data_IF_576522771813
#
_entry.id   IF_576522771813
#
_cell.length_a   1.000
_cell.length_b   1.000
_cell.length_c   1.000
_cell.angle_alpha   90.00
_cell.angle_beta   90.00
_cell.angle_gamma   90.00
#
_symmetry.space_group_name_H-M   'P 1'
#
loop_
_entity.id
_entity.type
_entity.pdbx_description
1 polymer ?
#
# COMPACT_ATOMS: atom_id res chain seq x y z
N UNK A 1 15.01 6.51 -73.53
CA UNK A 1 15.28 6.71 -72.37
C UNK A 1 14.51 8.11 -71.69
N UNK A 2 13.36 7.67 -70.86
CA UNK A 2 12.50 9.05 -70.42
C UNK A 2 12.90 9.21 -69.04
N UNK A 3 13.30 10.13 -68.47
CA UNK A 3 13.96 10.58 -67.12
C UNK A 3 12.55 10.85 -66.33
N UNK A 4 12.55 10.39 -65.37
CA UNK A 4 11.32 10.48 -64.45
C UNK A 4 11.30 11.63 -63.36
N UNK A 5 10.13 12.04 -63.11
CA UNK A 5 10.00 13.32 -62.19
C UNK A 5 9.19 12.64 -60.89
N UNK A 6 10.42 12.87 -60.38
CA UNK A 6 9.44 12.29 -58.53
C UNK A 6 9.11 13.95 -57.83
N UNK A 7 7.80 13.70 -58.07
CA UNK A 7 6.96 14.66 -56.95
C UNK A 7 7.27 14.27 -55.64
N UNK A 8 7.60 15.67 -54.86
CA UNK A 8 7.56 14.69 -53.57
C UNK A 8 6.01 15.63 -52.70
N UNK A 9 5.33 14.93 -52.14
CA UNK A 9 4.16 15.19 -51.66
C UNK A 9 4.08 15.07 -49.76
N UNK A 10 4.98 16.41 -49.16
CA UNK A 10 4.74 16.39 -47.98
C UNK A 10 3.14 15.82 -47.68
N UNK A 11 3.01 14.80 -46.26
CA UNK A 11 1.71 14.99 -45.59
C UNK A 11 2.20 15.63 -44.05
N UNK A 12 1.74 16.62 -43.83
CA UNK A 12 1.77 17.56 -42.60
C UNK A 12 0.57 16.30 -42.00
N UNK A 13 1.36 15.67 -40.95
CA UNK A 13 -0.39 14.89 -39.90
C UNK A 13 -0.28 15.88 -38.89
N UNK A 14 -1.64 16.73 -38.59
CA UNK A 14 -1.87 17.13 -37.37
C UNK A 14 -1.76 16.16 -36.42
N UNK A 15 -1.04 15.85 -34.99
CA UNK A 15 -1.25 14.63 -34.20
C UNK A 15 -2.24 15.46 -33.14
N UNK A 16 -3.41 15.46 -33.32
CA UNK A 16 -3.96 15.82 -31.91
C UNK A 16 -3.64 14.74 -30.94
N UNK A 17 -3.55 15.17 -29.73
CA UNK A 17 -3.04 14.95 -28.65
C UNK A 17 -4.05 14.71 -27.51
N UNK A 18 -4.75 13.25 -27.72
CA UNK A 18 -5.76 13.11 -26.78
C UNK A 18 -5.08 12.69 -25.68
N UNK A 19 -5.67 13.43 -24.40
CA UNK A 19 -5.15 13.16 -23.30
C UNK A 19 -5.70 11.99 -23.03
N UNK A 20 -5.06 10.85 -22.99
CA UNK A 20 -5.35 9.27 -22.04
C UNK A 20 -5.92 9.58 -20.89
N UNK A 21 -6.96 9.58 -20.48
CA UNK A 21 -7.77 9.47 -19.37
C UNK A 21 -7.28 7.65 -19.42
N UNK A 22 -6.41 7.22 -18.82
CA UNK A 22 -6.48 5.65 -18.15
C UNK A 22 -7.68 5.07 -17.91
N UNK A 23 -8.57 4.15 -18.76
CA UNK A 23 -9.14 3.35 -18.89
C UNK A 23 -9.41 2.77 -17.25
N UNK A 24 -11.31 3.20 -16.77
CA UNK A 24 -10.71 2.63 -16.02
C UNK A 24 -10.63 0.43 -15.94
N UNK A 25 -10.13 -0.09 -15.14
CA UNK A 25 -9.35 -1.45 -14.98
C UNK A 25 -11.05 -1.96 -14.76
N UNK A 26 -11.55 -2.87 -15.50
CA UNK A 26 -12.22 -4.16 -14.96
C UNK A 26 -11.80 -5.04 -14.45
N UNK A 27 -11.20 -4.81 -13.51
CA UNK A 27 -10.86 -6.18 -12.73
C UNK A 27 -12.72 -6.72 -12.35
N UNK A 28 -12.47 -7.94 -12.51
CA UNK A 28 -13.67 -8.90 -12.11
C UNK A 28 -13.50 -8.73 -10.57
N UNK A 29 -12.51 -8.52 -9.89
CA UNK A 29 -12.48 -8.11 -8.05
C UNK A 29 -13.13 -6.51 -7.96
N UNK A 30 -13.58 -6.64 -7.17
CA UNK A 30 -14.06 -4.93 -6.44
C UNK A 30 -12.59 -4.13 -6.00
N UNK A 31 -12.40 -3.12 -6.50
CA UNK A 31 -11.46 -2.12 -6.10
C UNK A 31 -11.92 -1.38 -5.17
N UNK A 32 -11.25 -1.08 -4.33
CA UNK A 32 -11.23 -0.02 -2.81
C UNK A 32 -9.83 0.54 -3.28
N UNK A 33 -10.07 1.62 -1.89
CA UNK A 33 -9.26 2.57 -1.79
C UNK A 33 -8.78 2.39 -0.37
N UNK A 34 -7.36 2.62 0.47
CA UNK A 34 -7.70 2.95 1.50
C UNK A 34 -6.89 4.64 1.88
N UNK A 35 -7.16 5.04 2.73
CA UNK A 35 -6.83 6.97 2.87
C UNK A 35 -7.16 7.45 4.17
N UNK A 36 -5.78 8.31 4.41
CA UNK A 36 -5.32 9.07 5.64
C UNK A 36 -5.66 10.52 5.15
N UNK A 37 -4.79 11.10 6.85
CA UNK A 37 -4.86 12.39 6.20
C UNK A 37 -4.18 13.14 5.11
N UNK A 38 -3.21 12.39 5.14
CA UNK A 38 -2.24 12.47 3.81
C UNK A 38 -3.18 12.71 2.46
N UNK A 39 -4.13 12.25 2.30
CA UNK A 39 -4.98 12.40 0.70
C UNK A 39 -6.00 13.49 1.05
N UNK A 40 -5.66 14.68 2.26
CA UNK A 40 -6.01 16.05 2.09
C UNK A 40 -4.67 16.87 1.75
N UNK A 41 -3.89 16.94 0.82
CA UNK A 41 -3.05 17.92 0.83
C UNK A 41 -3.90 19.52 0.58
N UNK A 42 -3.04 20.11 1.77
CA UNK A 42 -3.59 21.62 2.10
C UNK A 42 -5.19 21.70 2.14
N UNK A 43 -5.53 20.53 3.10
CA UNK A 43 -7.00 20.34 3.70
C UNK A 43 -7.82 20.26 2.38
N UNK A 44 -7.82 19.72 1.17
CA UNK A 44 -8.48 19.31 -0.05
C UNK A 44 -9.57 18.35 0.22
N UNK A 45 -10.67 18.44 -0.10
CA UNK A 45 -11.60 17.31 0.30
C UNK A 45 -11.69 16.34 -0.82
N UNK A 46 -12.43 15.54 -0.23
CA UNK A 46 -12.22 14.18 -1.62
C UNK A 46 -13.44 14.40 -1.98
N UNK A 47 -13.59 14.22 -3.13
CA UNK A 47 -15.07 13.89 -3.70
C UNK A 47 -15.85 12.24 -3.93
N UNK A 48 -15.92 11.74 -2.75
CA UNK A 48 -17.10 10.83 -2.84
C UNK A 48 -17.63 9.96 -3.74
N UNK A 49 -18.45 10.72 -4.09
CA UNK A 49 -19.21 10.71 -5.49
C UNK A 49 -18.37 10.19 -6.84
N UNK A 50 -17.24 11.22 -6.60
CA UNK A 50 -17.09 10.93 -8.05
C UNK A 50 -15.85 9.35 -7.65
N UNK A 51 -15.27 9.28 -6.74
CA UNK A 51 -14.45 7.99 -6.17
C UNK A 51 -15.89 6.96 -6.57
N UNK A 52 -16.26 7.08 -5.94
CA UNK A 52 -17.89 5.89 -6.38
C UNK A 52 -17.98 5.74 -8.44
N UNK A 53 -17.31 6.90 -8.64
CA UNK A 53 -18.13 6.84 -10.41
C UNK A 53 -16.61 6.45 -10.69
N UNK A 54 -15.93 6.36 -10.81
CA UNK A 54 -14.31 5.75 -10.86
C UNK A 54 -14.54 4.63 -10.93
N UNK A 55 -15.15 3.96 -10.17
CA UNK A 55 -15.09 2.25 -10.07
C UNK A 55 -15.52 1.80 -8.50
N UNK A 56 -14.87 2.56 -7.48
CA UNK A 56 -14.70 1.94 -6.03
C UNK A 56 -15.55 1.21 -5.62
N UNK A 57 -15.72 0.05 -5.13
CA UNK A 57 -16.37 -0.47 -4.39
C UNK A 57 -16.42 0.27 -2.51
N UNK A 58 -15.25 0.02 -2.28
CA UNK A 58 -15.08 -0.07 -0.86
C UNK A 58 -13.79 1.39 -0.73
N UNK A 59 -14.05 1.48 0.78
CA UNK A 59 -12.75 2.25 1.22
C UNK A 59 -12.56 1.95 2.32
N UNK A 60 -11.09 2.10 2.66
CA UNK A 60 -10.35 1.56 4.33
C UNK A 60 -10.51 3.44 4.40
N UNK A 61 -10.34 4.10 5.95
CA UNK A 61 -10.24 5.25 6.20
C UNK A 61 -9.62 5.14 7.83
N UNK A 62 -8.17 6.17 7.79
CA UNK A 62 -7.30 5.89 8.56
C UNK A 62 -7.96 6.78 10.00
N UNK A 63 -8.44 5.69 11.39
CA UNK A 63 -8.98 6.47 12.33
C UNK A 63 -8.72 7.14 13.20
N UNK A 64 -6.96 6.25 13.75
CA UNK A 64 -6.19 6.29 14.73
C UNK A 64 -5.02 5.66 14.24
N UNK A 65 -3.99 6.13 15.92
CA UNK A 65 -2.77 5.85 15.29
C UNK A 65 -1.99 5.80 16.93
N UNK A 66 -1.55 4.48 17.44
CA UNK A 66 -1.21 4.89 19.22
C UNK A 66 -2.07 4.75 19.61
N UNK A 67 -2.03 6.09 21.14
CA UNK A 67 -2.91 5.81 22.22
C UNK A 67 -3.33 6.87 22.28
N UNK A 68 -3.25 8.17 21.29
CA UNK A 68 -3.54 9.74 21.42
C UNK A 68 -3.69 10.47 20.08
N UNK A 69 -3.41 9.66 18.67
CA UNK A 69 -3.47 10.67 17.30
C UNK A 69 -4.76 10.00 16.54
N UNK A 70 -5.32 11.14 16.79
CA UNK A 70 -6.92 10.62 16.09
C UNK A 70 -6.40 11.49 14.46
N UNK A 71 -7.10 10.59 13.27
CA UNK A 71 -7.13 11.27 12.14
C UNK A 71 -8.63 11.99 11.77
N UNK A 72 -8.20 13.44 12.11
CA UNK A 72 -9.29 14.70 12.26
C UNK A 72 -10.49 14.96 11.08
N UNK A 73 -9.41 14.18 9.94
CA UNK A 73 -10.76 13.41 8.38
C UNK A 73 -11.69 12.20 8.91
N UNK A 74 -11.39 11.61 9.44
CA UNK A 74 -11.73 10.21 9.62
C UNK A 74 -13.75 10.15 9.88
N UNK A 75 -14.00 10.93 10.33
CA UNK A 75 -15.38 10.83 10.59
C UNK A 75 -16.58 11.66 9.67
N UNK A 76 -16.07 12.34 9.00
CA UNK A 76 -16.70 12.94 7.60
C UNK A 76 -16.37 12.17 6.77
N UNK A 77 -14.80 11.76 6.11
CA UNK A 77 -14.75 10.93 5.07
C UNK A 77 -15.60 9.42 5.14
N UNK A 78 -15.29 8.58 6.56
CA UNK A 78 -16.14 7.71 6.13
C UNK A 78 -17.71 7.94 6.11
N UNK A 79 -18.23 8.54 6.80
CA UNK A 79 -19.96 8.85 6.53
C UNK A 79 -20.31 9.57 5.22
N UNK A 80 -18.86 10.55 4.52
CA UNK A 80 -19.54 10.43 3.09
C UNK A 80 -19.28 9.28 1.80
N UNK A 81 -17.79 8.29 2.30
CA UNK A 81 -17.75 7.27 1.79
C UNK A 81 -18.99 6.52 1.71
N UNK A 82 -19.41 6.15 2.83
CA UNK A 82 -20.77 5.51 3.16
C UNK A 82 -21.73 5.93 2.17
N UNK A 83 -22.05 7.39 2.30
CA UNK A 83 -23.31 8.08 1.76
C UNK A 83 -23.29 8.14 0.20
N UNK A 84 -22.17 7.60 -0.53
CA UNK A 84 -21.81 7.81 -1.83
C UNK A 84 -22.04 6.12 -2.36
N UNK A 85 -22.32 5.35 -1.55
CA UNK A 85 -22.13 3.89 -1.65
C UNK A 85 -21.08 3.04 -1.63
N UNK A 86 -20.01 3.66 -1.25
CA UNK A 86 -19.18 2.31 -0.88
C UNK A 86 -19.31 1.30 0.91
N UNK A 87 -18.93 0.80 0.57
CA UNK A 87 -18.58 -0.15 1.55
C UNK A 87 -17.35 0.12 2.50
N UNK A 88 -17.42 0.60 3.50
CA UNK A 88 -16.73 1.47 4.69
C UNK A 88 -15.91 0.75 5.60
N UNK A 89 -15.05 0.33 5.66
CA UNK A 89 -13.86 0.38 6.85
C UNK A 89 -12.81 1.22 7.59
N UNK A 90 -12.58 0.88 9.01
CA UNK A 90 -11.56 1.77 9.46
C UNK A 90 -10.36 1.10 9.70
N UNK A 91 -9.33 1.42 10.02
CA UNK A 91 -7.80 0.72 10.26
C UNK A 91 -7.43 1.71 11.63
N UNK A 92 -6.45 1.20 12.46
CA UNK A 92 -5.77 1.81 13.12
C UNK A 92 -4.51 1.33 13.03
N UNK A 93 -3.34 2.31 13.15
CA UNK A 93 -1.87 2.05 13.46
C UNK A 93 -1.46 1.94 14.16
N UNK A 94 -0.92 0.90 14.18
CA UNK A 94 -0.22 -0.42 15.63
C UNK A 94 1.06 0.96 15.95
N UNK A 95 1.28 1.11 17.25
CA UNK A 95 2.53 1.25 17.68
C UNK A 95 2.90 0.51 19.13
N UNK A 96 3.62 -0.74 18.89
CA UNK A 96 3.41 -1.34 19.89
C UNK A 96 4.91 -1.53 21.23
N UNK A 97 5.16 -0.67 21.18
CA UNK A 97 6.24 0.09 22.16
C UNK A 97 5.51 0.84 23.08
N UNK A 98 4.07 1.08 22.77
CA UNK A 98 2.79 1.58 23.74
C UNK A 98 1.66 0.13 24.30
N UNK A 99 1.17 0.60 24.75
CA UNK A 99 -0.01 -0.28 24.85
C UNK A 99 -1.15 -0.99 24.22
N UNK A 100 -1.11 -2.24 23.84
CA UNK A 100 -2.42 -2.72 23.21
C UNK A 100 -3.70 -2.67 23.61
N UNK A 101 -3.69 -2.33 24.83
CA UNK A 101 -5.45 -2.76 25.52
C UNK A 101 -5.42 -0.87 25.18
N UNK A 102 -4.62 -0.19 25.55
CA UNK A 102 -4.65 1.47 25.77
C UNK A 102 -5.07 1.91 24.12
N UNK A 103 -4.34 0.93 22.97
CA UNK A 103 -4.99 1.46 20.97
C UNK A 103 -6.33 0.57 20.87
N UNK A 104 -6.51 -0.31 21.10
CA UNK A 104 -7.63 -0.96 20.97
C UNK A 104 -8.78 -0.32 21.94
N UNK A 105 -9.08 0.23 23.07
CA UNK A 105 -10.08 1.10 23.65
C UNK A 105 -9.88 2.64 22.64
N UNK A 106 -8.73 3.17 22.42
CA UNK A 106 -8.95 4.53 21.38
C UNK A 106 -9.27 4.15 20.41
N UNK A 107 -8.99 2.86 19.36
CA UNK A 107 -9.54 2.82 18.31
C UNK A 107 -11.28 2.45 18.38
N UNK A 108 -11.69 1.51 19.07
CA UNK A 108 -13.10 1.12 19.75
C UNK A 108 -13.87 2.44 20.09
N UNK A 109 -13.15 3.31 20.25
CA UNK A 109 -13.90 5.37 20.81
C UNK A 109 -14.05 5.58 19.45
N UNK A 110 -12.98 5.57 18.70
CA UNK A 110 -13.12 6.29 17.13
C UNK A 110 -14.16 5.40 16.07
N UNK A 111 -13.97 4.01 16.58
CA UNK A 111 -15.39 3.25 15.75
C UNK A 111 -16.86 3.77 16.22
N UNK A 112 -16.83 4.24 17.00
CA UNK A 112 -18.26 4.84 18.06
C UNK A 112 -18.85 5.78 17.43
N UNK A 113 -17.91 7.03 16.77
CA UNK A 113 -18.07 7.68 16.15
C UNK A 113 -18.95 7.79 14.56
N UNK A 114 -19.16 6.12 13.73
CA UNK A 114 -18.88 6.56 12.85
C UNK A 114 -19.69 4.89 12.75
N UNK A 115 -21.24 4.54 13.15
CA UNK A 115 -22.01 3.17 13.11
C UNK A 115 -21.67 2.65 11.85
N UNK A 116 -21.96 3.64 10.91
CA UNK A 116 -22.27 3.28 9.46
C UNK A 116 -21.76 1.96 8.61
N UNK A 117 -20.26 2.10 9.44
CA UNK A 117 -18.92 1.07 8.73
C UNK A 117 -19.60 -0.39 8.82
N UNK A 118 -19.16 -0.73 7.79
CA UNK A 118 -19.82 -1.96 7.18
C UNK A 118 -18.31 -3.52 7.41
N UNK A 119 -17.10 -2.65 6.80
CA UNK A 119 -16.07 -3.49 6.53
C UNK A 119 -15.68 -3.65 8.13
N UNK A 120 -14.61 -5.08 8.40
CA UNK A 120 -13.64 -5.48 9.81
C UNK A 120 -13.47 -3.74 9.96
N UNK A 121 -13.17 -3.56 11.46
CA UNK A 121 -11.72 -2.97 11.86
C UNK A 121 -10.46 -3.52 11.62
N UNK A 122 -9.91 -2.84 11.35
CA UNK A 122 -8.65 -2.97 10.42
C UNK A 122 -7.38 -2.81 11.97
N UNK A 123 -6.53 -3.90 12.68
CA UNK A 123 -4.99 -3.51 13.10
C UNK A 123 -4.45 -3.47 11.67
N UNK A 124 -3.97 -2.15 11.66
CA UNK A 124 -2.21 -2.00 10.70
C UNK A 124 -1.22 -2.20 11.53
N UNK A 125 -0.46 -3.51 11.35
CA UNK A 125 0.37 -3.40 11.97
C UNK A 125 2.11 -3.74 10.81
N UNK A 126 3.11 -3.11 10.91
CA UNK A 126 4.02 -2.66 10.11
C UNK A 126 5.25 -2.29 10.82
N UNK A 127 5.32 -2.39 11.86
CA UNK A 127 6.28 -1.77 12.60
C UNK A 127 6.58 -2.55 14.72
N UNK A 128 8.01 -3.34 14.44
CA UNK A 128 8.23 -3.54 16.04
C UNK A 128 8.17 -2.94 16.76
N UNK A 129 8.84 -1.61 16.18
CA UNK A 129 9.41 -0.83 17.69
C UNK A 129 10.03 -1.45 18.85
N UNK A 130 11.12 -2.42 18.31
CA UNK A 130 12.17 -3.03 19.02
C UNK A 130 11.26 -3.79 19.73
N UNK A 131 10.01 -4.90 19.34
CA UNK A 131 9.56 -5.97 20.22
C UNK A 131 10.10 -7.13 19.22
N UNK A 132 10.70 -8.26 19.93
CA UNK A 132 10.93 -9.59 19.65
C UNK A 132 9.23 -10.16 19.01
N UNK A 133 9.58 -11.03 17.66
CA UNK A 133 8.10 -11.62 17.20
C UNK A 133 7.18 -12.07 18.45
N UNK A 134 7.48 -12.72 18.98
CA UNK A 134 7.26 -13.63 20.66
C UNK A 134 6.09 -12.23 21.43
N UNK A 135 6.81 -11.00 21.50
CA UNK A 135 6.17 -10.13 22.03
C UNK A 135 5.21 -9.25 21.13
N UNK A 136 5.57 -9.02 20.08
CA UNK A 136 4.92 -8.38 18.76
C UNK A 136 3.24 -9.71 18.75
N UNK A 137 3.39 -11.29 18.60
CA UNK A 137 2.38 -11.76 18.37
C UNK A 137 1.31 -11.40 19.85
N UNK A 138 2.42 -11.67 20.96
CA UNK A 138 1.46 -11.32 22.49
C UNK A 138 0.92 -9.82 22.24
N UNK A 139 1.25 -8.67 21.78
CA UNK A 139 0.99 -7.49 21.55
C UNK A 139 -0.28 -7.84 20.85
N UNK A 140 -0.47 -7.74 19.37
CA UNK A 140 -1.42 -8.33 18.40
C UNK A 140 -2.79 -9.42 19.04
N UNK A 141 -2.61 -10.33 20.18
CA UNK A 141 -3.39 -10.99 20.53
C UNK A 141 -4.60 -10.11 21.52
N UNK A 142 -3.68 -9.09 22.49
CA UNK A 142 -3.96 -8.17 23.73
C UNK A 142 -4.67 -7.03 22.88
N UNK A 143 -4.33 -7.03 21.64
CA UNK A 143 -5.27 -5.81 21.05
C UNK A 143 -6.39 -6.28 20.39
N UNK A 144 -6.47 -7.06 19.72
CA UNK A 144 -7.29 -8.04 19.13
C UNK A 144 -8.48 -8.53 19.90
N UNK A 145 -8.38 -9.09 21.02
CA UNK A 145 -8.86 -9.81 22.22
C UNK A 145 -9.71 -8.32 22.83
N UNK A 146 -9.20 -7.19 22.93
CA UNK A 146 -9.59 -6.13 23.64
C UNK A 146 -10.75 -5.17 22.60
N UNK A 147 -9.86 -5.24 21.40
CA UNK A 147 -10.90 -4.51 20.45
C UNK A 147 -12.61 -5.06 20.04
N UNK A 148 -12.26 -6.78 19.80
CA UNK A 148 -13.32 -7.63 19.98
C UNK A 148 -14.34 -7.42 21.20
N UNK A 149 -13.50 -7.70 22.41
CA UNK A 149 -14.72 -7.38 23.80
C UNK A 149 -15.83 -6.08 23.70
N UNK A 150 -14.98 -5.00 23.06
CA UNK A 150 -15.38 -3.78 22.91
C UNK A 150 -16.51 -3.48 22.31
N UNK A 151 -15.95 -3.78 21.12
CA UNK A 151 -16.90 -3.93 19.60
C UNK A 151 -17.72 -4.69 19.54
N UNK A 152 -17.51 -5.96 19.71
CA UNK A 152 -18.49 -7.26 19.34
C UNK A 152 -18.10 -7.61 18.00
N UNK A 153 -17.26 -6.90 17.31
CA UNK A 153 -16.71 -7.51 15.72
C UNK A 153 -15.34 -7.64 15.49
N UNK A 154 -15.09 -9.00 14.90
CA UNK A 154 -13.99 -9.62 14.16
C UNK A 154 -13.06 -8.54 13.78
N UNK A 155 -11.65 -8.46 14.13
CA UNK A 155 -10.65 -7.70 13.47
C UNK A 155 -10.39 -8.26 12.28
N UNK A 156 -10.02 -7.17 11.53
CA UNK A 156 -8.84 -7.96 10.22
C UNK A 156 -7.54 -7.59 10.61
N UNK A 157 -6.42 -8.14 10.08
CA UNK A 157 -5.01 -7.53 10.39
C UNK A 157 -4.76 -7.04 8.60
N UNK A 158 -4.20 -5.64 8.83
CA UNK A 158 -3.16 -5.47 7.60
C UNK A 158 -2.03 -5.32 8.43
N UNK A 159 -0.85 -5.87 7.07
CA UNK A 159 0.23 -5.62 7.20
C UNK A 159 1.20 -5.67 5.64
N UNK A 160 2.58 -6.02 5.62
CA UNK A 160 3.07 -6.22 4.21
C UNK A 160 3.80 -7.46 4.62
N UNK A 161 4.27 -8.42 3.00
CA UNK A 161 4.41 -9.57 3.42
C UNK A 161 6.17 -9.43 3.96
N UNK A 162 7.18 -8.40 3.70
CA UNK A 162 8.73 -8.70 4.73
C UNK A 162 8.36 -8.68 5.81
N UNK A 163 7.43 -7.73 6.95
CA UNK A 163 6.92 -8.01 8.48
C UNK A 163 6.53 -9.13 8.99
N UNK A 164 5.55 -9.49 8.23
CA UNK A 164 5.17 -10.39 8.49
C UNK A 164 6.32 -12.02 8.63
N UNK A 165 7.09 -11.97 7.62
CA UNK A 165 7.63 -13.27 7.38
C UNK A 165 9.46 -13.01 8.29
N UNK A 166 9.60 -11.72 8.45
CA UNK A 166 10.66 -11.46 9.22
C UNK A 166 10.35 -11.09 11.07
N UNK A 167 9.62 -9.52 10.52
CA UNK A 167 9.44 -9.22 12.47
C UNK A 167 8.41 -10.31 12.80
N UNK A 168 7.02 -10.94 12.71
CA UNK A 168 6.17 -11.43 13.25
C UNK A 168 6.63 -13.31 12.94
N UNK A 169 7.96 -13.49 12.86
CA UNK A 169 8.19 -14.62 12.62
C UNK A 169 8.04 -15.43 12.10
N UNK A 170 7.09 -15.16 11.09
CA UNK A 170 6.18 -15.87 10.03
C UNK A 170 5.43 -16.80 11.28
N UNK A 171 4.79 -16.26 11.95
CA UNK A 171 3.76 -17.18 12.98
C UNK A 171 2.20 -17.12 12.40
N UNK A 172 1.68 -18.22 12.65
CA UNK A 172 0.63 -19.12 12.54
C UNK A 172 -0.99 -18.94 12.89
N UNK A 173 -0.69 -18.02 14.17
CA UNK A 173 -1.45 -18.12 15.06
C UNK A 173 -2.63 -17.07 15.03
N UNK A 174 -2.83 -16.25 13.63
CA UNK A 174 -3.87 -15.32 13.54
C UNK A 174 -4.76 -15.54 12.51
N UNK A 175 -4.36 -16.95 11.93
CA UNK A 175 -4.84 -17.33 10.45
C UNK A 175 -6.09 -17.47 10.14
N UNK A 176 -7.05 -17.25 11.49
CA UNK A 176 -8.70 -17.63 11.56
C UNK A 176 -9.51 -16.00 11.52
N UNK A 177 -8.64 -14.93 11.37
CA UNK A 177 -9.08 -13.61 11.10
C UNK A 177 -8.45 -13.11 9.40
N UNK A 178 -8.95 -12.50 9.26
CA UNK A 178 -9.15 -12.22 7.72
C UNK A 178 -8.10 -11.29 7.48
N UNK A 179 -6.81 -11.26 6.70
CA UNK A 179 -5.59 -10.93 6.05
C UNK A 179 -6.18 -10.02 4.87
N UNK A 180 -5.19 -8.61 5.12
CA UNK A 180 -5.41 -7.14 4.00
C UNK A 180 -3.86 -7.57 4.18
N UNK A 181 -2.98 -7.96 2.86
CA UNK A 181 -1.61 -7.92 2.69
C UNK A 181 -1.38 -6.87 1.69
N UNK A 182 -0.15 -6.01 1.71
CA UNK A 182 0.25 -5.24 0.89
C UNK A 182 1.38 -6.04 0.13
N UNK A 183 1.50 -5.87 -1.24
CA UNK A 183 2.65 -6.18 -1.75
C UNK A 183 2.84 -5.21 -3.42
N UNK A 184 3.46 -4.68 -3.50
CA UNK A 184 3.18 -4.16 -5.14
C UNK A 184 3.94 -4.38 -5.91
N UNK A 185 3.20 -5.45 -6.84
CA UNK A 185 3.14 -6.27 -7.85
C UNK A 185 2.17 -6.41 -8.97
N UNK A 186 1.91 -6.89 -9.98
CA UNK A 186 1.01 -7.06 -10.96
C UNK A 186 0.28 -8.73 -10.52
N UNK A 187 0.87 -9.26 -10.02
CA UNK A 187 0.26 -10.89 -9.23
C UNK A 187 -0.08 -10.68 -7.58
N UNK A 188 -1.36 -11.51 -7.57
CA UNK A 188 -1.45 -11.00 -5.84
C UNK A 188 -0.78 -12.63 -5.08
N UNK A 189 -0.20 -12.03 -4.53
CA UNK A 189 1.18 -12.37 -3.41
C UNK A 189 0.29 -14.02 -2.64
N UNK A 190 1.45 -14.77 -2.77
CA UNK A 190 0.98 -15.73 -1.78
C UNK A 190 0.76 -14.95 -0.35
N UNK A 191 -0.52 -15.91 0.33
CA UNK A 191 -0.52 -15.76 1.27
C UNK A 191 0.53 -16.12 2.61
N UNK A 192 1.09 -15.23 3.54
CA UNK A 192 1.72 -15.36 4.49
C UNK A 192 1.27 -16.32 5.91
N UNK A 193 2.16 -16.25 6.74
CA UNK A 193 1.82 -16.84 8.80
C UNK A 193 0.12 -17.75 8.75
N UNK A 194 0.41 -18.70 7.74
CA UNK A 194 -0.27 -19.99 7.40
C UNK A 194 -2.22 -19.70 7.30
N UNK A 195 -2.30 -18.07 6.57
CA UNK A 195 -3.61 -18.11 6.10
C UNK A 195 -3.66 -19.05 4.62
N UNK A 196 -5.09 -19.61 4.45
CA UNK A 196 -5.26 -19.85 3.29
C UNK A 196 -5.13 -18.65 1.90
N UNK A 197 -6.27 -17.67 2.74
CA UNK A 197 -6.15 -17.27 1.36
C UNK A 197 -5.96 -15.61 2.05
N UNK A 198 -5.87 -14.42 1.13
CA UNK A 198 -5.96 -13.15 1.58
C UNK A 198 -7.23 -12.60 1.25
N UNK A 199 -7.77 -11.64 2.27
CA UNK A 199 -9.27 -10.77 1.90
C UNK A 199 -9.04 -9.95 1.49
N UNK A 200 -8.16 -8.84 1.35
CA UNK A 200 -7.79 -7.93 0.38
C UNK A 200 -6.30 -7.82 -0.01
N UNK A 201 -6.35 -7.36 -1.25
CA UNK A 201 -4.85 -7.39 -1.78
C UNK A 201 -4.54 -5.13 -1.85
N UNK A 202 -3.09 -4.88 -1.30
CA UNK A 202 -3.05 -3.39 -1.11
C UNK A 202 -2.29 -3.49 -2.31
N UNK A 203 -2.53 -3.78 -3.37
CA UNK A 203 -1.13 -3.73 -4.88
C UNK A 203 -0.43 -2.82 -5.20
N UNK A 204 -0.49 -1.51 -4.74
CA UNK A 204 -0.10 -0.32 -4.93
C UNK A 204 -0.24 1.08 -4.15
N UNK A 205 0.64 1.73 -4.08
CA UNK A 205 1.04 2.94 -2.89
C UNK A 205 0.06 4.23 -4.14
N UNK A 206 -0.03 4.02 -5.29
CA UNK A 206 0.03 5.05 -6.18
C UNK A 206 -0.74 5.50 -7.36
N UNK A 207 -2.15 4.73 -6.74
CA UNK A 207 -2.97 4.94 -8.01
C UNK A 207 -3.54 6.60 -8.13
N UNK A 208 -4.75 6.51 -9.05
CA UNK A 208 -4.82 8.01 -8.90
C UNK A 208 -6.45 7.61 -9.46
N UNK A 209 -7.44 8.11 -8.37
CA UNK A 209 -9.00 8.08 -8.31
C UNK A 209 -9.27 9.30 -8.38
N UNK A 210 -10.42 9.36 -9.34
CA UNK A 210 -10.92 10.65 -10.08
C UNK A 210 -11.98 11.14 -8.47
N UNK A 211 -11.56 12.38 -8.06
CA UNK A 211 -12.22 12.63 -6.86
C UNK A 211 -11.26 12.77 -5.86
N UNK A 212 -10.32 12.48 -6.17
CA UNK A 212 -8.95 12.60 -4.94
C UNK A 212 -7.66 13.07 -5.57
N UNK A 213 -7.16 14.17 -4.90
CA UNK A 213 -6.06 14.67 -5.16
C UNK A 213 -4.63 14.06 -4.69
N UNK A 214 -3.62 13.80 -5.81
CA UNK A 214 -2.93 13.32 -5.79
C UNK A 214 -2.43 11.82 -5.34
N UNK A 215 -1.81 11.09 -5.31
CA UNK A 215 -1.90 9.56 -5.15
C UNK A 215 -2.56 8.62 -3.77
N UNK A 216 -3.16 7.48 -3.95
CA UNK A 216 -3.92 7.03 -3.44
C UNK A 216 -3.93 5.53 -3.20
N UNK A 217 -3.62 4.49 -2.10
CA UNK A 217 -3.60 3.43 -1.95
C UNK A 217 -4.26 2.55 -3.07
N UNK A 218 -4.38 1.51 -3.68
CA UNK A 218 -5.65 0.68 -4.24
C UNK A 218 -5.75 -0.57 -4.05
N UNK A 219 -6.50 -1.25 -3.70
CA UNK A 219 -6.83 -2.45 -3.21
C UNK A 219 -7.92 -3.34 -4.05
N UNK A 220 -7.50 -4.94 -3.88
CA UNK A 220 -9.03 -5.68 -4.37
C UNK A 220 -9.25 -6.53 -3.37
N UNK A 221 -10.58 -6.70 -3.89
CA UNK A 221 -11.21 -7.82 -2.73
C UNK A 221 -11.11 -9.30 -3.41
N UNK A 222 -10.73 -10.40 -2.57
CA UNK A 222 -10.79 -11.60 -3.26
C UNK A 222 -12.11 -12.14 -3.07
N UNK A 223 -12.83 -11.52 -3.81
CA UNK A 223 -14.16 -12.07 -4.78
C UNK A 223 -14.97 -11.59 -5.61
N UNK A 224 -15.88 -11.57 -5.72
CA UNK A 224 -16.87 -10.90 -6.16
C UNK A 224 -17.93 -9.36 -5.80
N UNK A 225 -18.66 -8.40 -6.16
CA UNK A 225 -19.75 -7.80 -5.88
C UNK A 225 -20.25 -8.26 -4.31
N UNK A 226 -21.09 -9.31 -4.79
CA UNK A 226 -22.16 -9.96 -3.76
C UNK A 226 -21.35 -10.75 -2.72
N UNK A 227 -20.10 -11.20 -2.81
CA UNK A 227 -19.37 -11.64 -1.90
C UNK A 227 -18.82 -10.50 -0.71
N UNK A 228 -18.49 -9.26 -1.72
CA UNK A 228 -17.53 -8.03 -1.09
C UNK A 228 -19.10 -7.87 -0.23
N UNK A 229 -20.45 -8.19 -0.80
CA UNK A 229 -21.20 -7.47 0.17
C UNK A 229 -21.86 -8.48 1.64
N UNK A 230 -21.80 -9.78 1.14
CA UNK A 230 -21.77 -10.49 1.98
C UNK A 230 -20.58 -10.74 3.12
N UNK A 231 -19.18 -10.74 3.14
CA UNK A 231 -18.18 -10.09 3.83
C UNK A 231 -18.01 -8.89 4.43
N UNK A 232 -19.07 -7.47 3.96
CA UNK A 232 -19.30 -7.08 4.48
C UNK A 232 -20.44 -6.90 5.88
N UNK A 233 -21.34 -7.72 5.73
CA UNK A 233 -22.39 -8.25 6.25
C UNK A 233 -22.02 -9.10 7.71
N UNK A 234 -20.45 -9.56 7.95
CA UNK A 234 -19.83 -9.93 8.51
C UNK A 234 -19.77 -11.63 8.64
N UNK A 235 -19.78 -12.25 7.23
CA UNK A 235 -19.34 -13.46 6.37
C UNK A 235 -17.95 -13.15 5.66
N UNK A 236 -17.17 -13.47 6.84
CA UNK A 236 -15.25 -13.22 6.29
C UNK A 236 -14.73 -14.73 5.71
N UNK A 237 -15.10 -15.62 5.92
CA UNK A 237 -15.28 -16.70 5.37
C UNK A 237 -15.34 -17.21 3.65
N UNK A 238 -16.46 -15.69 2.99
CA UNK A 238 -17.26 -15.80 1.91
C UNK A 238 -15.76 -15.00 0.77
N UNK A 239 -15.08 -15.65 0.34
CA UNK A 239 -13.79 -15.05 -0.54
C UNK A 239 -13.87 -16.62 -1.70
N UNK A 240 -14.04 -15.38 -2.63
CA UNK A 240 -14.06 -16.44 -3.92
C UNK A 240 -12.82 -16.86 -4.91
N UNK A 241 -11.91 -16.25 -4.14
CA UNK A 241 -10.51 -16.81 -4.72
C UNK A 241 -10.56 -16.09 -6.03
N UNK A 242 -10.92 -15.12 -6.54
CA UNK A 242 -10.33 -14.40 -7.54
C UNK A 242 -8.58 -13.92 -7.88
N UNK A 243 -8.37 -13.65 -7.05
CA UNK A 243 -7.01 -13.06 -6.90
C UNK A 243 -5.69 -14.17 -7.19
N UNK A 244 -6.62 -15.45 -7.19
CA UNK A 244 -5.13 -16.65 -6.96
C UNK A 244 -4.65 -16.50 -8.38
N UNK A 245 -5.72 -16.32 -9.50
CA UNK A 245 -5.89 -16.42 -10.64
C UNK A 245 -5.50 -15.05 -11.68
N UNK A 246 -5.60 -14.05 -10.84
CA UNK A 246 -5.51 -12.25 -11.04
C UNK A 246 -4.05 -12.08 -11.94
N UNK A 247 -4.00 -11.90 -13.06
CA UNK A 247 -2.96 -10.72 -13.48
C UNK A 247 -3.62 -9.53 -13.61
N UNK A 248 -2.76 -8.52 -13.44
CA UNK A 248 -3.19 -7.17 -13.95
C UNK A 248 -2.13 -7.01 -15.14
N UNK A 249 -3.00 -6.16 -16.16
CA UNK A 249 -2.36 -6.20 -17.23
C UNK A 249 -1.07 -5.01 -17.43
N UNK A 250 -0.05 -4.95 -18.71
CA UNK A 250 1.08 -4.56 -19.18
C UNK A 250 1.22 -3.15 -19.09
N UNK A 251 0.29 -2.38 -17.99
CA UNK A 251 0.82 -0.80 -17.92
C UNK A 251 1.07 0.25 -17.32
N UNK A 252 2.20 -0.96 -16.00
CA UNK A 252 3.37 -0.40 -15.22
C UNK A 252 4.10 -1.58 -15.33
N UNK A 253 5.15 -0.74 -14.79
CA UNK A 253 6.44 -1.64 -14.61
C UNK A 253 6.71 -2.77 -13.73
N UNK A 254 6.22 -4.02 -14.50
CA UNK A 254 6.78 -5.39 -13.82
C UNK A 254 7.45 -5.66 -12.51
N UNK A 255 7.02 -5.45 -11.39
CA UNK A 255 7.84 -4.85 -9.76
C UNK A 255 7.55 -6.65 -8.76
N UNK A 256 7.56 -7.38 -9.67
CA UNK A 256 7.55 -9.03 -9.65
C UNK A 256 8.94 -9.42 -9.44
N UNK A 257 9.48 -8.89 -10.41
CA UNK A 257 11.11 -9.25 -10.35
C UNK A 257 12.08 -9.36 -8.69
N UNK A 258 12.78 -10.14 -8.80
CA UNK A 258 13.64 -10.47 -7.33
C UNK A 258 14.13 -9.08 -7.16
N UNK A 259 14.27 -8.75 -5.75
CA UNK A 259 14.76 -7.71 -5.45
C UNK A 259 16.27 -7.72 -5.23
N UNK A 260 16.86 -8.77 -4.96
CA UNK A 260 18.03 -8.98 -4.40
C UNK A 260 19.59 -8.34 -5.27
N UNK A 261 19.63 -8.58 -6.64
CA UNK A 261 20.42 -7.60 -7.44
C UNK A 261 20.45 -5.84 -6.83
N UNK A 262 18.76 -5.39 -7.01
CA UNK A 262 18.56 -3.95 -6.51
C UNK A 262 19.54 -3.67 -5.43
N UNK A 263 18.97 -4.34 -3.87
CA UNK A 263 19.29 -4.63 -2.65
C UNK A 263 21.12 -4.33 -2.48
N UNK A 264 21.51 -5.48 -2.89
CA UNK A 264 22.85 -5.34 -3.42
C UNK A 264 23.52 -4.04 -3.58
N UNK A 265 22.96 -3.42 -4.65
CA UNK A 265 23.35 -2.21 -4.92
C UNK A 265 23.04 -1.11 -4.20
N UNK A 266 22.20 -1.07 -3.70
CA UNK A 266 21.64 0.03 -2.43
C UNK A 266 22.99 -0.28 -0.93
N UNK A 267 23.11 -1.44 -0.83
CA UNK A 267 24.22 -1.82 0.45
C UNK A 267 25.22 -1.08 -0.24
N UNK A 268 25.57 -1.59 -1.28
CA UNK A 268 27.04 -0.94 -1.80
C UNK A 268 27.25 0.59 -2.14
N UNK A 269 25.91 1.06 -2.50
CA UNK A 269 26.25 2.46 -2.09
C UNK A 269 26.16 2.70 -0.87
N UNK A 270 25.34 2.70 0.16
CA UNK A 270 25.33 2.98 1.48
C UNK A 270 26.98 2.60 1.86
N UNK A 271 28.15 1.66 1.82
CA UNK A 271 29.04 1.51 1.95
C UNK A 271 29.86 2.25 1.19
N UNK A 272 29.84 2.96 0.17
CA UNK A 272 30.79 3.44 -0.77
C UNK A 272 31.52 2.91 -1.72
N UNK A 273 31.10 1.81 -2.15
CA UNK A 273 31.69 0.95 -2.93
C UNK A 273 31.36 0.91 -4.16
N UNK A 274 30.08 1.61 -5.02
CA UNK A 274 29.50 2.53 -6.04
C UNK A 274 29.14 3.45 -5.77
N UNK A 275 29.37 4.38 -7.37
CA UNK A 275 28.88 5.29 -6.97
C UNK A 275 27.17 5.59 -7.90
N UNK A 276 26.49 6.97 -7.22
CA UNK A 276 25.02 6.97 -7.93
C UNK A 276 24.56 6.57 -9.32
N UNK A 277 25.37 6.79 -10.13
CA UNK A 277 25.26 5.83 -11.71
C UNK A 277 25.10 4.66 -11.46
N UNK A 278 25.78 3.77 -10.81
CA UNK A 278 25.62 2.25 -10.70
C UNK A 278 24.42 1.87 -10.30
N UNK A 279 24.08 2.75 -9.40
CA UNK A 279 22.25 2.24 -8.51
C UNK A 279 21.29 2.98 -9.37
N UNK A 280 21.64 3.66 -10.17
CA UNK A 280 20.71 3.81 -11.68
C UNK A 280 20.29 2.68 -12.29
N UNK A 281 21.60 2.24 -12.86
CA UNK A 281 21.75 1.22 -13.74
C UNK A 281 21.34 -0.23 -12.88
N UNK A 282 21.31 -0.37 -12.16
CA UNK A 282 20.50 -0.86 -11.11
C UNK A 282 19.08 -1.41 -10.77
N UNK A 283 18.91 0.11 -10.65
CA UNK A 283 17.44 0.78 -10.62
C UNK A 283 16.69 -0.02 -12.26
N UNK A 284 17.57 0.54 -12.97
CA UNK A 284 16.73 0.29 -14.45
C UNK A 284 16.71 -0.97 -15.03
N UNK A 285 17.62 -2.14 -14.74
CA UNK A 285 17.78 -3.48 -14.56
C UNK A 285 16.48 -3.95 -13.56
N UNK A 286 16.27 -3.55 -12.36
CA UNK A 286 14.88 -4.17 -11.94
C UNK A 286 13.26 -3.46 -12.25
N UNK A 287 13.63 -2.91 -13.44
CA UNK A 287 12.62 -2.59 -13.69
C UNK A 287 11.87 -1.32 -13.92
N UNK A 288 13.04 -0.55 -13.17
CA UNK A 288 12.59 1.44 -12.66
C UNK A 288 12.93 1.89 -13.58
N UNK A 289 12.20 2.40 -15.22
CA UNK A 289 12.60 2.84 -16.41
C UNK A 289 12.35 4.85 -15.55
N UNK A 290 13.27 5.08 -16.65
CA UNK A 290 13.63 6.53 -16.79
C UNK A 290 14.01 7.64 -15.97
N UNK A 291 12.99 8.44 -15.44
CA UNK A 291 13.05 9.10 -14.60
C UNK A 291 12.74 8.53 -13.13
N UNK A 292 11.88 7.55 -12.89
CA UNK A 292 11.74 6.20 -11.75
C UNK A 292 12.70 6.00 -11.43
N UNK A 293 13.97 5.56 -11.72
CA UNK A 293 15.28 5.17 -11.03
C UNK A 293 16.33 6.41 -10.73
N UNK A 294 16.26 7.80 -10.97
CA UNK A 294 16.70 8.73 -10.27
C UNK A 294 16.63 9.06 -9.04
N UNK A 295 14.93 9.35 -9.08
CA UNK A 295 14.23 9.71 -8.28
C UNK A 295 14.04 8.39 -6.53
N UNK A 296 14.17 7.22 -7.29
CA UNK A 296 14.37 6.21 -6.24
C UNK A 296 16.15 6.27 -5.99
N UNK A 297 17.15 6.65 -6.53
CA UNK A 297 18.29 6.94 -5.92
C UNK A 297 18.67 7.88 -5.07
N UNK A 298 17.86 8.85 -5.37
CA UNK A 298 18.00 10.16 -4.39
C UNK A 298 17.58 9.89 -3.47
N UNK A 299 16.19 9.11 -3.17
CA UNK A 299 15.98 8.78 -2.30
C UNK A 299 16.56 7.60 -1.35
N UNK A 300 17.14 6.54 -1.71
CA UNK A 300 18.02 5.78 -1.47
C UNK A 300 19.84 6.51 -0.14
N UNK A 301 19.91 7.93 -1.07
CA UNK A 301 20.91 8.86 -0.53
C UNK A 301 20.84 9.42 0.48
N UNK A 302 19.12 9.59 0.55
CA UNK A 302 18.61 10.46 1.61
C UNK A 302 18.40 9.72 2.83
N UNK A 303 17.88 8.20 2.55
CA UNK A 303 17.62 7.86 3.95
C UNK A 303 19.30 7.64 4.49
N UNK A 304 20.17 7.02 3.23
CA UNK A 304 21.64 6.96 3.59
C UNK A 304 22.53 8.11 4.59
N UNK A 305 22.30 9.16 4.12
CA UNK A 305 22.34 10.57 4.67
C UNK A 305 21.85 10.97 6.52
N UNK A 306 20.40 10.53 6.01
CA UNK A 306 19.86 10.58 7.43
C UNK A 306 19.87 9.96 8.97
N UNK A 307 20.90 8.40 8.18
CA UNK A 307 21.05 7.22 8.77
C UNK A 307 19.60 6.03 9.15
N UNK A 308 18.31 6.91 8.23
CA UNK A 308 17.15 5.94 8.27
C UNK A 308 17.39 4.93 7.39
N UNK A 309 18.00 4.16 6.08
CA UNK A 309 18.69 2.96 5.56
C UNK A 309 18.71 2.03 6.71
N UNK A 310 17.28 1.12 6.85
CA UNK A 310 17.63 -0.23 7.04
C UNK A 310 18.18 -1.26 6.46
N UNK A 311 19.42 -1.07 6.94
CA UNK A 311 20.41 -1.64 6.82
C UNK A 311 20.44 -3.24 6.88
N UNK A 312 19.97 -3.23 8.13
CA UNK A 312 19.68 -4.90 8.33
C UNK A 312 18.40 -5.82 7.91
N UNK A 313 17.35 -4.69 7.72
CA UNK A 313 16.19 -5.49 7.05
C UNK A 313 16.90 -5.44 5.85
N UNK A 314 17.30 -4.81 5.17
CA UNK A 314 17.85 -5.07 3.47
C UNK A 314 18.66 -6.20 3.29
N UNK A 315 19.97 -6.27 4.16
CA UNK A 315 20.50 -8.10 4.31
C UNK A 315 19.78 -8.69 4.48
N UNK A 316 18.64 -9.04 5.40
CA UNK A 316 17.64 -9.71 5.44
C UNK A 316 17.10 -10.11 4.60
N UNK A 317 16.70 -9.17 3.69
CA UNK A 317 15.81 -9.14 2.41
C UNK A 317 16.76 -9.63 1.03
N UNK A 318 18.01 -9.29 1.27
CA UNK A 318 18.81 -10.02 -0.13
C UNK A 318 18.56 -11.35 -0.21
N UNK A 319 18.55 -11.94 0.92
CA UNK A 319 18.63 -13.71 0.94
C UNK A 319 17.20 -14.36 1.06
N UNK A 320 16.06 -13.44 0.63
CA UNK A 320 14.84 -14.27 0.82
C UNK A 320 14.16 -14.33 -0.57
N UNK A 321 13.17 -14.91 -0.75
CA UNK A 321 11.92 -14.68 -1.90
C UNK A 321 11.06 -13.41 -1.91
N UNK A 322 11.81 -12.21 -2.50
CA UNK A 322 11.15 -10.63 -1.81
C UNK A 322 11.51 -9.57 -3.57
N UNK A 323 10.49 -8.89 -4.04
CA UNK A 323 10.12 -8.64 -4.84
C UNK A 323 10.21 -7.54 -4.75
N UNK A 324 10.69 -6.52 -5.96
CA UNK A 324 11.19 -4.94 -6.21
C UNK A 324 9.69 -4.20 -5.38
N UNK A 325 8.99 -4.76 -5.57
CA UNK A 325 7.58 -4.44 -4.50
C UNK A 325 7.32 -4.30 -3.47
N UNK A 326 7.73 -5.45 -3.10
CA UNK A 326 8.21 -5.98 -1.24
C UNK A 326 9.67 -4.82 -0.73
N UNK A 327 10.24 -4.22 -1.67
CA UNK A 327 11.56 -3.99 -1.30
C UNK A 327 11.03 -2.19 -0.83
N UNK A 328 10.12 -1.77 -2.24
CA UNK A 328 9.73 -0.82 -2.32
C UNK A 328 8.42 -0.09 -0.69
N UNK A 329 8.11 -1.09 -0.69
CA UNK A 329 7.37 -1.22 0.62
C UNK A 329 8.30 -0.94 1.93
N UNK A 330 8.96 -1.58 2.01
CA UNK A 330 10.38 -1.74 2.89
C UNK A 330 10.71 -0.25 3.16
N UNK A 331 11.28 0.49 2.15
CA UNK A 331 12.20 1.71 1.90
C UNK A 331 11.30 3.00 2.66
N UNK A 332 9.28 2.55 2.32
CA UNK A 332 9.06 3.92 2.25
C UNK A 332 8.22 3.68 3.94
N UNK A 333 8.09 3.06 4.32
CA UNK A 333 8.06 2.57 5.98
C UNK A 333 9.48 3.32 6.30
N UNK A 334 10.27 2.87 6.37
CA UNK A 334 11.65 3.51 6.83
C UNK A 334 11.59 4.74 6.43
N UNK A 335 11.73 5.76 5.28
CA UNK A 335 10.83 7.01 4.77
C UNK A 335 9.79 7.79 6.04
N UNK A 336 8.73 6.91 6.05
CA UNK A 336 7.64 7.47 7.47
C UNK A 336 8.53 6.93 8.88
N UNK A 337 9.02 6.82 8.96
CA UNK A 337 10.04 6.47 10.50
C UNK A 337 11.02 8.09 10.33
N UNK A 338 11.43 7.96 9.01
CA UNK A 338 12.59 9.12 9.31
C UNK A 338 11.68 10.74 9.26
N UNK A 339 10.51 10.76 8.44
CA UNK A 339 9.64 11.85 9.01
C UNK A 339 9.28 12.71 10.68
N UNK A 340 9.45 11.26 11.03
CA UNK A 340 9.34 11.12 12.76
C UNK A 340 10.02 12.03 13.45
N UNK A 341 11.41 11.30 12.83
CA UNK A 341 12.88 12.12 13.44
C UNK A 341 13.15 12.98 12.85
N UNK A 342 12.86 14.04 11.92
CA UNK A 342 12.69 15.39 11.80
C UNK A 342 13.19 15.81 10.32
N UNK A 343 12.86 14.37 9.35
CA UNK A 343 13.30 14.65 8.10
C UNK A 343 12.67 15.34 7.39
N UNK A 344 12.48 16.08 6.25
CA UNK A 344 12.18 16.76 5.51
C UNK A 344 10.70 16.12 4.59
N UNK A 345 9.23 16.51 5.31
CA UNK A 345 8.49 15.73 4.57
C UNK A 345 8.34 15.75 3.37
N UNK A 346 8.40 17.10 2.55
CA UNK A 346 8.61 16.89 1.05
C UNK A 346 9.44 16.10 0.44
N UNK A 347 10.51 15.23 0.98
CA UNK A 347 11.79 14.42 0.47
C UNK A 347 11.01 13.15 0.97
N UNK A 348 10.22 12.68 1.54
CA UNK A 348 9.70 11.30 2.11
C UNK A 348 8.10 11.70 0.95
N UNK A 349 7.43 12.77 0.64
CA UNK A 349 6.59 12.71 -0.22
C UNK A 349 7.25 11.95 -2.26
N UNK A 350 8.27 12.96 -2.32
CA UNK A 350 9.36 12.25 -3.48
C UNK A 350 9.79 11.04 -3.32
N UNK A 351 9.84 10.00 -2.11
CA UNK A 351 9.98 9.04 -2.12
C UNK A 351 9.26 8.07 -2.38
N UNK A 352 7.56 8.06 -1.87
CA UNK A 352 6.33 8.10 -1.75
C UNK A 352 6.52 7.75 -3.61
N UNK A 353 6.47 9.29 -4.03
CA UNK A 353 6.27 9.77 -5.70
C UNK A 353 6.82 8.74 -6.46
N UNK A 354 8.06 8.51 -5.72
CA UNK A 354 9.61 7.53 -6.92
C UNK A 354 8.80 6.32 -7.05
N UNK A 355 8.72 5.53 -5.73
CA UNK A 355 7.96 4.27 -5.25
C UNK A 355 6.23 4.05 -5.98
N UNK A 356 5.48 5.63 -6.36
CA UNK A 356 4.59 5.76 -6.84
C UNK A 356 4.32 5.83 -8.37
N UNK A 357 5.29 6.35 -8.93
CA UNK A 357 5.78 6.23 -10.32
C UNK A 357 5.95 4.52 -10.83
N UNK A 358 6.33 4.02 -10.11
CA UNK A 358 6.59 2.48 -10.05
C UNK A 358 5.22 1.52 -10.20
N UNK A 359 4.08 2.15 -9.78
CA UNK A 359 2.69 1.34 -9.53
C UNK A 359 1.82 1.94 -9.73
N UNK A 360 1.92 3.08 -10.87
CA UNK A 360 0.73 3.26 -11.72
C UNK A 360 1.79 2.87 -13.78
#
# INVERSE_FOLDING_TARGET
MRKAIVAVVGSVALAIAGTMTAGAWTSSAPSGIDIAAHQHPGGALINWSDVKTDGQSFAFVKASEGSDWTNSYFVADANAASAAGLKVGAYHYARPASSASAQAAHFAAQLALVPGQTLPPVLDIEVDEGLSPVQLANWIRQFTTELRALTGRTPMIYTYKYFWMGQMGNTKEFSDMPLWLAAYQDKAPEPVGGWDKISFWQRSGSGRVNGITGPVDMNLFNGSEGQLESFSNGNYLDIGGILEGLVLGDAAPDLSSNSGPLIGAILALAAGIIATPQLVDAAEQAGLGGNAAGVFTDFVKQLTQNGTLPIDDLVEMATGDFTVGDLAILLDNAGHIATKNGVNPDQVEQAQEAVNQLAQ
#
